data_IF_883472087386
#
_entry.id   IF_883472087386
#
_cell.length_a   1.000
_cell.length_b   1.000
_cell.length_c   1.000
_cell.angle_alpha   90.00
_cell.angle_beta   90.00
_cell.angle_gamma   90.00
#
_symmetry.space_group_name_H-M   'P 1'
#
loop_
_entity.id
_entity.type
_entity.pdbx_description
1 polymer ?
#
# COMPACT_ATOMS: atom_id res chain seq x y z
N UNK A 1 19.12 -8.96 -10.69
CA UNK A 1 19.53 -7.41 -10.93
C UNK A 1 18.98 -7.08 -12.27
N UNK A 2 17.43 -6.73 -11.76
CA UNK A 2 16.49 -6.47 -13.04
C UNK A 2 16.31 -5.27 -13.97
N UNK A 3 17.02 -4.22 -13.06
CA UNK A 3 16.53 -2.81 -13.63
C UNK A 3 16.52 -2.30 -14.93
N UNK A 4 17.65 -2.97 -15.77
CA UNK A 4 17.94 -2.91 -17.11
C UNK A 4 16.91 -3.82 -18.20
N UNK A 5 16.13 -4.41 -17.28
CA UNK A 5 14.80 -5.29 -17.52
C UNK A 5 13.68 -5.17 -17.61
N UNK A 6 13.55 -3.86 -17.14
CA UNK A 6 11.93 -3.31 -16.47
C UNK A 6 11.24 -2.94 -17.82
N UNK A 7 9.60 -3.44 -18.18
CA UNK A 7 9.20 -3.39 -19.12
C UNK A 7 8.57 -1.71 -19.79
N UNK A 8 9.28 -0.98 -19.32
CA UNK A 8 9.11 0.73 -19.94
C UNK A 8 9.97 0.73 -20.55
N UNK A 9 9.23 1.75 -21.36
CA UNK A 9 9.60 2.36 -22.98
C UNK A 9 10.39 3.37 -22.87
N UNK A 10 9.68 4.23 -22.22
CA UNK A 10 9.76 6.13 -22.38
C UNK A 10 10.86 6.12 -21.03
N UNK A 11 11.12 5.60 -20.00
CA UNK A 11 11.83 6.07 -18.77
C UNK A 11 12.08 4.64 -18.67
N UNK A 12 13.34 5.08 -17.14
CA UNK A 12 14.06 4.05 -16.67
C UNK A 12 14.61 4.82 -14.83
N UNK A 13 14.38 3.64 -14.40
CA UNK A 13 14.96 4.80 -12.71
C UNK A 13 13.67 6.34 -12.39
N UNK A 14 12.94 5.62 -11.93
CA UNK A 14 11.51 6.62 -11.59
C UNK A 14 12.15 6.92 -10.39
N UNK A 15 11.82 8.15 -9.57
CA UNK A 15 12.49 8.25 -7.86
C UNK A 15 11.09 8.28 -7.27
N UNK A 16 11.42 7.58 -5.96
CA UNK A 16 10.29 8.10 -5.42
C UNK A 16 9.42 9.22 -4.76
N UNK A 17 8.58 9.25 -4.32
CA UNK A 17 7.85 10.43 -3.78
C UNK A 17 8.68 10.82 -3.05
N UNK A 18 8.50 12.33 -2.90
CA UNK A 18 9.72 13.22 -1.74
C UNK A 18 8.98 12.72 -0.38
N UNK A 19 10.29 13.24 0.26
CA UNK A 19 9.85 12.45 2.06
C UNK A 19 10.54 13.35 3.29
N UNK A 20 9.86 13.93 3.76
CA UNK A 20 10.40 14.33 4.78
C UNK A 20 10.95 13.12 6.35
N UNK A 21 11.80 13.83 6.62
CA UNK A 21 12.96 12.82 7.56
C UNK A 21 12.99 13.41 9.01
N UNK A 22 12.84 12.89 9.56
CA UNK A 22 12.85 13.01 10.81
C UNK A 22 13.19 11.66 12.36
N UNK A 23 13.25 12.10 13.73
CA UNK A 23 13.60 10.96 14.11
C UNK A 23 12.72 10.50 14.85
N UNK A 24 12.78 9.58 15.43
CA UNK A 24 11.53 8.98 16.70
C UNK A 24 12.09 7.77 17.66
N UNK A 25 11.79 7.85 18.86
CA UNK A 25 12.46 6.86 19.85
C UNK A 25 11.58 5.69 20.16
N UNK A 26 11.57 4.72 20.15
CA UNK A 26 11.06 3.25 20.47
C UNK A 26 12.09 2.51 21.33
N UNK A 27 11.19 1.47 22.61
CA UNK A 27 12.10 1.21 23.47
C UNK A 27 13.46 1.44 23.37
N UNK A 28 13.97 2.98 23.94
CA UNK A 28 15.04 3.52 24.16
C UNK A 28 15.88 3.49 23.01
N UNK A 29 15.81 3.04 22.21
CA UNK A 29 16.61 3.31 20.58
C UNK A 29 16.00 4.00 19.90
N UNK A 30 16.46 5.08 19.41
CA UNK A 30 16.70 6.14 18.08
C UNK A 30 16.59 5.51 16.40
N UNK A 31 15.46 5.38 15.89
CA UNK A 31 15.23 5.67 14.60
C UNK A 31 14.78 6.30 13.90
N UNK A 32 14.69 6.48 12.01
CA UNK A 32 14.69 6.92 11.20
C UNK A 32 12.90 6.82 10.94
N UNK A 33 12.78 8.04 10.67
CA UNK A 33 11.22 8.17 10.09
C UNK A 33 11.52 8.45 9.00
N UNK A 34 10.15 8.39 8.20
CA UNK A 34 10.94 9.15 6.81
C UNK A 34 8.77 8.96 6.20
N UNK A 35 8.46 10.16 6.33
CA UNK A 35 6.95 10.47 5.86
C UNK A 35 6.91 10.95 4.53
N UNK A 36 5.61 10.78 3.96
CA UNK A 36 5.72 11.67 2.72
C UNK A 36 5.60 12.83 3.27
N UNK A 37 6.07 13.38 1.88
CA UNK A 37 5.99 14.85 2.08
C UNK A 37 4.88 15.78 2.22
N UNK A 38 4.83 16.46 3.00
CA UNK A 38 3.82 17.49 3.17
C UNK A 38 2.65 18.01 1.74
N UNK A 39 3.87 18.30 0.92
CA UNK A 39 3.69 19.40 -0.16
C UNK A 39 3.18 17.95 -0.92
N UNK A 40 3.14 17.21 -0.94
CA UNK A 40 2.32 15.88 -1.54
C UNK A 40 0.50 16.25 -1.03
N UNK A 41 0.42 16.87 -0.49
CA UNK A 41 -1.17 17.03 -0.58
C UNK A 41 -1.84 18.15 -1.44
N UNK A 42 -0.96 18.99 -2.10
CA UNK A 42 -1.62 19.71 -3.35
C UNK A 42 -1.65 18.75 -4.27
N UNK A 43 -1.43 17.78 -4.25
CA UNK A 43 -1.64 16.47 -5.61
C UNK A 43 -2.82 16.44 -5.80
N UNK A 44 -3.37 16.27 -4.29
CA UNK A 44 -4.71 15.84 -3.93
C UNK A 44 -6.08 16.20 -4.81
N UNK A 45 -6.80 15.61 -5.29
CA UNK A 45 -7.88 16.06 -6.37
C UNK A 45 -9.41 15.53 -5.19
N UNK A 46 -10.30 15.47 -5.86
CA UNK A 46 -11.47 14.82 -5.40
C UNK A 46 -11.33 13.70 -4.04
N UNK A 47 -11.89 13.83 -3.44
CA UNK A 47 -11.31 13.00 -1.97
C UNK A 47 -13.06 11.90 -2.13
N UNK A 48 -12.90 10.69 -1.86
CA UNK A 48 -14.11 9.58 -1.84
C UNK A 48 -13.67 9.07 -0.37
N UNK A 49 -14.71 8.89 0.26
CA UNK A 49 -14.23 8.02 1.39
C UNK A 49 -15.50 7.09 1.97
N UNK A 50 -14.90 6.05 3.18
CA UNK A 50 -15.64 5.20 3.65
C UNK A 50 -15.85 5.44 5.10
N UNK A 51 -17.23 5.55 5.95
CA UNK A 51 -16.99 5.23 7.19
C UNK A 51 -16.76 3.87 7.63
N UNK A 52 -16.43 3.55 9.16
CA UNK A 52 -15.64 2.53 9.41
C UNK A 52 -16.57 1.21 9.48
N UNK A 53 -15.79 0.52 8.81
CA UNK A 53 -16.57 -0.61 8.35
C UNK A 53 -15.39 -1.77 8.86
N UNK A 54 -16.19 -3.25 9.70
CA UNK A 54 -15.05 -4.29 10.22
C UNK A 54 -15.16 -5.44 8.95
N UNK A 55 -14.01 -5.57 9.01
CA UNK A 55 -13.42 -7.13 8.52
C UNK A 55 -13.19 -8.34 8.99
N UNK A 56 -14.30 -9.13 8.84
CA UNK A 56 -14.24 -10.36 9.57
C UNK A 56 -13.86 -11.74 8.64
N UNK A 57 -14.24 -11.71 7.29
CA UNK A 57 -13.59 -12.45 6.40
C UNK A 57 -13.01 -11.92 4.86
N UNK A 58 -14.39 -11.19 3.81
CA UNK A 58 -14.05 -10.26 2.98
C UNK A 58 -14.79 -9.37 2.69
N UNK A 59 -14.12 -8.05 2.51
CA UNK A 59 -15.47 -6.90 2.22
C UNK A 59 -14.77 -6.01 1.08
N UNK A 60 -15.57 -5.94 -0.12
CA UNK A 60 -15.35 -5.69 -1.14
C UNK A 60 -15.76 -3.95 -1.22
N UNK A 61 -14.88 -3.03 -1.50
CA UNK A 61 -15.09 -1.89 -1.89
C UNK A 61 -14.89 -1.12 -3.34
N UNK A 62 -14.99 -2.00 -4.50
CA UNK A 62 -15.13 -1.80 -5.73
C UNK A 62 -15.57 -0.12 -6.14
N UNK A 63 -16.46 0.17 -5.87
CA UNK A 63 -17.11 1.61 -6.29
C UNK A 63 -16.25 2.42 -6.09
N UNK A 64 -15.42 2.39 -5.11
CA UNK A 64 -14.69 3.58 -4.55
C UNK A 64 -13.30 3.70 -5.69
N UNK A 65 -13.25 2.97 -6.34
CA UNK A 65 -11.66 3.14 -7.43
C UNK A 65 -12.41 2.81 -8.58
N UNK A 66 -13.41 2.74 -9.14
CA UNK A 66 -14.51 1.98 -10.33
C UNK A 66 -13.50 3.32 -11.71
N UNK A 67 -12.92 4.58 -10.84
CA UNK A 67 -13.46 5.58 -12.22
C UNK A 67 -11.79 5.96 -12.04
N UNK A 68 -11.19 4.99 -11.19
CA UNK A 68 -9.52 5.35 -11.29
C UNK A 68 -8.67 5.46 -12.71
N UNK A 69 -7.44 6.53 -13.16
CA UNK A 69 -7.10 6.09 -14.09
C UNK A 69 -5.43 5.63 -13.81
N UNK A 70 -5.23 5.15 -12.39
CA UNK A 70 -4.11 4.65 -12.08
C UNK A 70 -3.53 5.46 -10.82
N UNK A 71 -3.46 6.85 -10.62
CA UNK A 71 -2.93 7.22 -9.66
C UNK A 71 -3.82 8.11 -8.61
N UNK A 72 -3.23 7.32 -7.50
CA UNK A 72 -4.19 8.02 -6.54
C UNK A 72 -3.33 7.87 -5.06
N UNK A 73 -4.20 8.33 -3.70
CA UNK A 73 -3.65 8.34 -2.72
C UNK A 73 -5.03 7.53 -1.84
N UNK A 74 -4.29 6.34 -0.78
CA UNK A 74 -4.98 6.04 -0.07
C UNK A 74 -4.38 6.28 0.96
N UNK A 75 -5.76 6.84 2.25
CA UNK A 75 -5.15 6.97 3.75
C UNK A 75 -6.49 5.97 4.31
N UNK A 76 -5.66 4.97 5.27
CA UNK A 76 -6.76 4.48 6.43
C UNK A 76 -6.20 4.24 7.66
N UNK A 77 -7.22 3.96 8.22
CA UNK A 77 -6.53 3.76 9.67
C UNK A 77 -7.11 2.24 10.28
N UNK A 78 -6.26 1.57 10.85
CA UNK A 78 -7.17 0.18 11.51
C UNK A 78 -6.98 -0.08 12.48
N UNK A 79 -8.08 -0.82 13.65
CA UNK A 79 -8.17 -0.71 15.04
C UNK A 79 -9.14 -1.81 15.48
N UNK A 80 -9.62 -2.60 16.49
CA UNK A 80 -9.82 -3.52 17.63
C UNK A 80 -9.49 -4.62 16.45
N UNK A 81 -8.00 -5.14 16.25
CA UNK A 81 -7.68 -6.46 15.62
C UNK A 81 -7.68 -6.86 16.29
N UNK A 82 -8.23 -8.64 16.33
CA UNK A 82 -8.03 -9.75 17.02
C UNK A 82 -7.21 -10.46 15.37
N UNK A 83 -6.93 -10.69 14.13
CA UNK A 83 -6.87 -11.45 13.42
C UNK A 83 -5.27 -11.64 13.44
N UNK A 84 -4.81 -12.70 12.64
CA UNK A 84 -3.29 -12.94 12.64
C UNK A 84 -2.90 -12.13 11.01
N UNK A 85 -3.69 -11.57 10.36
CA UNK A 85 -3.52 -11.22 8.90
C UNK A 85 -4.22 -10.40 8.54
N UNK A 86 -4.12 -8.88 8.40
CA UNK A 86 -4.59 -8.18 8.35
C UNK A 86 -4.42 -7.18 6.81
N UNK A 87 -5.53 -7.41 6.01
CA UNK A 87 -4.87 -7.77 4.66
C UNK A 87 -6.43 -6.72 3.56
N UNK A 88 -5.18 -6.75 2.58
CA UNK A 88 -6.48 -6.31 1.33
C UNK A 88 -5.44 -6.58 0.48
N UNK A 89 -5.90 -6.56 -1.14
CA UNK A 89 -5.68 -6.55 -2.66
C UNK A 89 -6.55 -5.26 -3.23
N UNK A 90 -5.30 -4.74 -3.66
CA UNK A 90 -5.76 -4.19 -5.04
C UNK A 90 -5.54 -4.74 -6.31
N UNK A 91 -7.00 -4.92 -7.36
CA UNK A 91 -7.09 -5.35 -8.31
C UNK A 91 -7.41 -5.37 -9.65
N UNK A 92 -7.47 -5.74 -10.65
CA UNK A 92 -8.18 -4.99 -12.10
C UNK A 92 -8.83 -6.18 -12.51
N UNK A 93 -9.45 -5.84 -13.77
CA UNK A 93 -10.17 -6.86 -14.29
C UNK A 93 -9.64 -7.95 -15.34
N UNK A 94 -8.24 -7.79 -15.20
CA UNK A 94 -7.42 -8.63 -15.81
C UNK A 94 -6.90 -10.05 -14.98
N UNK A 95 -7.26 -9.72 -13.65
CA UNK A 95 -6.35 -10.97 -12.22
C UNK A 95 -5.10 -10.10 -11.96
N UNK A 96 -4.98 -9.24 -12.45
CA UNK A 96 -3.39 -8.33 -11.88
C UNK A 96 -3.94 -8.02 -10.37
N UNK A 97 -3.11 -8.16 -9.48
CA UNK A 97 -3.27 -8.13 -8.21
C UNK A 97 -1.57 -7.87 -7.48
N UNK A 98 -1.97 -6.64 -6.63
CA UNK A 98 -1.30 -6.62 -5.64
C UNK A 98 -1.49 -6.93 -4.34
N UNK A 99 -0.98 -7.85 -3.24
CA UNK A 99 -1.54 -8.28 -1.58
C UNK A 99 -0.84 -7.46 -1.15
N UNK A 100 -1.56 -6.65 -0.24
CA UNK A 100 -0.79 -5.67 0.95
C UNK A 100 -1.74 -6.23 2.10
N UNK A 101 -0.46 -6.61 3.00
CA UNK A 101 -1.12 -7.16 4.40
C UNK A 101 0.07 -6.87 5.38
N UNK A 102 0.10 -6.87 6.75
CA UNK A 102 0.27 -6.70 7.91
C UNK A 102 -0.29 -8.08 8.65
N UNK A 103 1.31 -8.82 8.77
CA UNK A 103 1.22 -10.20 9.71
C UNK A 103 1.37 -10.24 10.87
N UNK A 104 0.47 -10.12 11.62
CA UNK A 104 1.02 -9.64 13.10
C UNK A 104 1.39 -10.65 13.59
N UNK A 105 1.32 -11.64 13.66
CA UNK A 105 1.86 -12.55 14.30
C UNK A 105 3.82 -12.61 13.79
N UNK A 106 4.20 -12.28 12.89
CA UNK A 106 5.30 -12.11 12.33
C UNK A 106 6.10 -10.68 12.89
N UNK A 107 5.48 -9.49 13.23
CA UNK A 107 5.09 -8.48 13.32
C UNK A 107 5.89 -7.58 12.00
N UNK A 108 4.98 -7.84 10.30
CA UNK A 108 5.82 -7.34 9.84
C UNK A 108 4.59 -6.88 8.87
N UNK A 109 4.81 -5.64 8.33
CA UNK A 109 4.00 -5.40 6.58
C UNK A 109 4.59 -5.74 5.44
N UNK A 110 3.75 -6.37 4.58
CA UNK A 110 4.31 -6.82 3.66
C UNK A 110 3.93 -6.71 1.66
N UNK A 111 4.12 -6.81 1.21
CA UNK A 111 3.52 -6.14 -0.66
C UNK A 111 3.65 -7.68 -1.30
N UNK A 112 2.78 -7.85 -2.00
CA UNK A 112 3.10 -9.24 -2.66
C UNK A 112 3.02 -8.67 -3.59
N UNK A 113 3.77 -8.47 -4.65
CA UNK A 113 4.07 -8.55 -6.28
C UNK A 113 3.93 -9.34 -7.58
N UNK A 114 3.79 -10.49 -6.99
CA UNK A 114 4.25 -11.62 -8.15
C UNK A 114 2.67 -12.02 -9.10
N UNK A 115 2.15 -11.47 -8.76
CA UNK A 115 0.96 -11.19 -9.76
C UNK A 115 0.70 -9.45 -10.22
N UNK A 116 1.32 -8.67 -10.40
CA UNK A 116 1.33 -7.36 -9.83
C UNK A 116 1.10 -7.27 -11.51
N UNK A 117 0.97 -7.77 -12.54
CA UNK A 117 0.93 -7.62 -14.07
C UNK A 117 2.35 -8.09 -14.78
N UNK A 118 3.13 -7.36 -15.56
CA UNK A 118 4.44 -8.04 -16.91
C UNK A 118 5.07 -8.44 -15.20
N UNK A 119 5.08 -9.23 -15.19
CA UNK A 119 6.45 -9.91 -14.06
C UNK A 119 7.50 -10.59 -14.86
N UNK A 120 7.24 -11.11 -15.69
CA UNK A 120 7.90 -12.62 -16.05
C UNK A 120 9.49 -12.25 -16.67
N UNK A 121 9.91 -10.57 -16.78
CA UNK A 121 11.00 -10.16 -17.27
C UNK A 121 12.17 -10.10 -16.45
N UNK A 122 11.92 -10.39 -15.39
CA UNK A 122 13.01 -11.08 -14.38
C UNK A 122 12.53 -11.75 -13.43
N UNK A 123 13.32 -13.53 -12.98
CA UNK A 123 12.46 -13.98 -12.44
C UNK A 123 12.90 -13.46 -10.81
N UNK A 124 13.08 -12.19 -10.65
CA UNK A 124 13.80 -12.08 -9.38
C UNK A 124 12.92 -10.91 -8.74
N UNK A 125 12.14 -10.93 -9.86
CA UNK A 125 11.11 -9.49 -10.25
C UNK A 125 9.76 -9.96 -9.29
N UNK A 126 8.96 -10.64 -9.18
CA UNK A 126 7.62 -11.73 -8.64
C UNK A 126 8.05 -12.08 -7.38
N UNK A 127 8.21 -10.77 -6.39
CA UNK A 127 8.80 -11.45 -4.94
C UNK A 127 7.75 -10.75 -4.10
N UNK A 128 7.54 -11.52 -2.80
CA UNK A 128 7.18 -10.35 -1.62
C UNK A 128 8.21 -9.73 -1.15
N UNK A 129 7.96 -8.53 -0.63
CA UNK A 129 8.90 -7.27 0.17
C UNK A 129 8.28 -7.15 1.39
N UNK A 130 8.99 -7.00 2.53
CA UNK A 130 8.51 -6.97 4.18
C UNK A 130 9.27 -5.80 4.92
N UNK A 131 8.41 -5.18 5.56
CA UNK A 131 9.38 -4.09 6.51
C UNK A 131 8.66 -4.43 7.59
N UNK A 132 9.61 -4.46 8.67
CA UNK A 132 9.14 -4.64 10.63
C UNK A 132 8.30 -3.39 10.51
N UNK A 133 7.73 -4.03 11.52
CA UNK A 133 5.73 -2.78 12.65
C UNK A 133 6.26 -3.32 14.03
N UNK A 134 5.69 -2.46 14.47
CA UNK A 134 5.07 -1.95 16.05
C UNK A 134 4.44 -2.31 16.05
N UNK A 135 3.69 -3.06 16.60
CA UNK A 135 2.54 -3.71 17.19
C UNK A 135 2.07 -2.38 18.46
N UNK A 136 1.16 -1.65 17.06
CA UNK A 136 0.27 -1.08 18.26
C UNK A 136 -1.10 -0.77 17.86
N UNK A 137 -2.07 -0.20 19.30
CA UNK A 137 -3.46 -0.40 19.20
C UNK A 137 -4.07 0.29 17.93
N UNK A 138 -3.76 0.86 16.91
CA UNK A 138 -3.89 2.00 15.82
C UNK A 138 -2.85 1.66 14.87
N UNK A 139 -3.08 1.27 13.93
CA UNK A 139 -1.94 1.18 12.42
C UNK A 139 -2.70 2.67 11.65
N UNK A 140 -1.95 3.14 11.10
CA UNK A 140 -2.26 4.04 9.73
C UNK A 140 -1.18 3.54 9.04
N UNK A 141 -2.32 3.85 7.50
CA UNK A 141 -1.25 3.46 6.07
C UNK A 141 -1.67 4.23 5.23
N UNK A 142 -0.92 5.11 4.72
CA UNK A 142 -0.94 5.98 3.54
C UNK A 142 0.07 5.11 2.88
N UNK A 143 -1.03 5.09 1.23
CA UNK A 143 -0.50 4.57 -0.59
C UNK A 143 -0.47 5.48 -1.29
N UNK A 144 0.56 5.61 -1.97
CA UNK A 144 0.40 6.59 -3.35
C UNK A 144 1.30 5.13 -4.58
N UNK A 145 -0.84 5.11 -4.87
CA UNK A 145 -0.31 4.09 -5.92
C UNK A 145 0.03 5.30 -7.45
N UNK A 146 0.79 4.92 -8.05
CA UNK A 146 0.89 5.17 -9.72
C UNK A 146 0.82 4.21 -10.55
N UNK A 147 0.79 4.57 -12.06
CA UNK A 147 1.03 3.36 -13.14
C UNK A 147 1.93 2.29 -12.83
N UNK A 148 3.15 2.63 -12.56
CA UNK A 148 4.21 1.74 -12.15
C UNK A 148 4.92 1.27 -10.95
N UNK A 149 4.27 1.94 -9.94
CA UNK A 149 4.84 1.97 -8.25
C UNK A 149 3.83 2.31 -7.67
N UNK A 150 4.00 1.52 -5.99
CA UNK A 150 3.38 1.97 -4.83
C UNK A 150 4.50 1.81 -3.99
N UNK A 151 3.89 3.05 -3.34
CA UNK A 151 4.25 3.45 -1.86
C UNK A 151 4.10 3.33 -1.03
N UNK A 152 4.43 2.70 0.39
CA UNK A 152 3.82 2.41 1.70
C UNK A 152 4.48 3.31 2.58
N UNK A 153 3.87 3.48 2.99
CA UNK A 153 4.02 4.75 4.72
C UNK A 153 3.26 4.58 5.93
N UNK A 154 3.78 3.32 6.74
CA UNK A 154 3.11 3.08 7.51
C UNK A 154 3.35 3.92 9.38
N UNK A 155 2.14 4.44 10.06
CA UNK A 155 2.59 4.45 11.38
C UNK A 155 3.11 6.04 11.28
N UNK A 156 2.93 6.90 10.13
CA UNK A 156 3.32 8.63 9.84
C UNK A 156 4.67 8.17 9.21
N UNK A 157 5.14 7.16 8.78
CA UNK A 157 6.68 7.16 7.93
C UNK A 157 7.55 6.07 9.17
N UNK A 158 7.23 5.42 10.35
CA UNK A 158 7.66 4.89 10.97
C UNK A 158 8.50 3.56 10.22
N UNK A 159 8.03 2.87 9.05
CA UNK A 159 8.13 2.31 7.71
C UNK A 159 7.94 2.78 6.92
N UNK A 160 8.55 2.73 5.54
CA UNK A 160 8.43 3.28 4.22
C UNK A 160 8.83 2.00 3.44
N UNK A 161 7.89 2.11 1.66
CA UNK A 161 8.31 0.83 1.54
C UNK A 161 7.63 1.36 -0.15
N UNK A 162 8.75 1.22 -0.70
CA UNK A 162 8.34 1.20 -2.68
C UNK A 162 8.72 0.18 -3.71
N UNK A 163 7.63 -0.39 -4.16
CA UNK A 163 7.34 -1.35 -5.24
C UNK A 163 7.21 -1.01 -6.45
N UNK A 164 8.02 -1.44 -7.01
CA UNK A 164 7.71 -1.38 -8.98
C UNK A 164 6.54 -2.42 -8.99
N UNK A 165 5.47 -1.77 -9.51
CA UNK A 165 4.35 -2.43 -10.56
C UNK A 165 4.22 -2.67 -11.86
N UNK A 166 4.08 -3.32 -12.53
CA UNK A 166 3.22 -3.30 -14.16
C UNK A 166 2.10 -3.21 -14.65
N UNK A 167 1.05 -3.05 -14.01
CA UNK A 167 -0.18 -3.97 -14.24
C UNK A 167 -0.39 -3.52 -15.82
N UNK A 168 -0.94 -4.06 -16.87
CA UNK A 168 -1.53 -3.71 -17.91
C UNK A 168 -3.01 -2.32 -17.85
N UNK A 169 -3.73 -3.00 -16.60
CA UNK A 169 -4.40 -2.09 -16.78
C UNK A 169 -4.59 -1.12 -14.88
N UNK A 170 -4.95 0.09 -14.62
CA UNK A 170 -5.17 0.49 -13.47
C UNK A 170 -5.73 -0.53 -12.40
N UNK A 171 -5.11 -0.53 -11.11
CA UNK A 171 -5.54 -1.42 -9.87
C UNK A 171 -7.15 -0.61 -10.05
N UNK A 172 -8.12 -0.93 -10.17
CA UNK A 172 -9.57 0.16 -9.84
C UNK A 172 -11.09 -0.63 -8.91
N UNK A 173 -9.71 -1.20 -8.38
CA UNK A 173 -10.92 -2.67 -7.44
C UNK A 173 -9.71 -2.91 -6.38
N UNK A 174 -10.69 -3.01 -4.99
CA UNK A 174 -10.56 -3.22 -4.09
C UNK A 174 -11.12 -4.05 -2.85
N UNK A 175 -10.32 -5.24 -2.42
CA UNK A 175 -10.76 -6.16 -1.44
C UNK A 175 -10.34 -6.32 -0.39
N UNK A 176 -10.75 -6.08 1.21
CA UNK A 176 -10.01 -6.28 2.06
C UNK A 176 -10.43 -7.70 2.80
N UNK A 177 -9.29 -8.54 3.90
CA UNK A 177 -9.13 -9.78 4.46
C UNK A 177 -8.86 -9.76 4.95
N UNK A 178 -9.76 -10.82 6.57
CA UNK A 178 -8.96 -11.12 7.47
C UNK A 178 -8.70 -13.23 7.18
N UNK A 179 -7.72 -13.33 7.85
CA UNK A 179 -7.01 -14.02 8.67
C UNK A 179 -7.16 -14.53 10.38
N UNK A 180 -7.56 -15.59 10.76
CA UNK A 180 -7.05 -15.82 12.68
C UNK A 180 -8.47 -15.01 12.97
N UNK A 181 -9.07 -14.00 12.51
CA UNK A 181 -9.77 -13.29 13.17
C UNK A 181 -10.55 -11.92 12.35
N UNK A 182 -10.68 -10.81 12.83
CA UNK A 182 -11.72 -9.74 12.15
C UNK A 182 -10.94 -8.55 12.74
N UNK A 183 -10.57 -7.25 12.04
CA UNK A 183 -10.34 -5.65 12.42
C UNK A 183 -11.31 -5.28 11.90
N UNK A 184 -11.28 -3.77 12.34
CA UNK A 184 -12.33 -2.66 11.79
C UNK A 184 -10.96 -1.50 11.02
N UNK A 185 -11.34 -1.22 9.72
CA UNK A 185 -10.91 0.31 9.13
C UNK A 185 -12.21 1.00 9.50
N UNK A 186 -11.13 1.79 10.64
CA UNK A 186 -12.20 3.29 11.25
C UNK A 186 -11.85 4.36 10.36
N UNK A 187 -10.99 4.72 9.47
CA UNK A 187 -11.46 5.56 8.66
C UNK A 187 -10.89 5.22 7.03
N UNK A 188 -11.16 5.46 6.35
CA UNK A 188 -10.58 5.00 4.48
C UNK A 188 -11.20 6.11 3.38
N UNK A 189 -9.94 7.09 2.96
CA UNK A 189 -10.13 7.78 2.05
C UNK A 189 -9.23 7.65 0.84
N UNK A 190 -9.50 7.40 -0.11
CA UNK A 190 -8.91 7.77 -1.36
C UNK A 190 -8.76 9.43 -2.12
N UNK A 191 -8.02 9.99 -2.46
CA UNK A 191 -7.80 10.81 -3.28
C UNK A 191 -7.07 10.64 -4.62
N UNK A 192 -7.90 11.48 -5.50
CA UNK A 192 -7.86 11.12 -7.03
C UNK A 192 -6.20 12.48 -7.09
N UNK A 193 -5.40 11.73 -7.71
CA UNK A 193 -4.31 12.88 -7.50
C UNK A 193 -4.39 13.43 -8.90
N UNK A 194 -4.01 14.60 -9.52
CA UNK A 194 -4.01 15.22 -10.27
C UNK A 194 -2.76 15.32 -10.91
#
# INVERSE_FOLDING_TARGET
QYANNVPTTQYRSGNSVPRDLSLYTSAGETYLKSSPSRELLELRGKEEKKCSFKVDRTYNLDKLLSDNTGTYEIEMTIKNRNAEIVGFQLFNSKGEEVDIYYNLVEKKFAMDRSKSGIVSFSPDFPIVTFAPIEDNSEMTLRLFIDKSSIEAFGDDGRFAMTNLVFPSEPYNRISFYAKGGSYTVSSFKVYKLK
#
